data_IF_111017154522
#
_entry.id   IF_111017154522
#
_cell.length_a   1.000
_cell.length_b   1.000
_cell.length_c   1.000
_cell.angle_alpha   90.00
_cell.angle_beta   90.00
_cell.angle_gamma   90.00
#
_symmetry.space_group_name_H-M   'P 1'
#
loop_
_entity.id
_entity.type
_entity.pdbx_description
1 polymer ?
#
# COMPACT_ATOMS: atom_id res chain seq x y z
N UNK A 1 15.14 -27.07 7.47
CA UNK A 1 14.31 -27.37 8.41
C UNK A 1 12.72 -25.93 7.14
N UNK A 2 12.32 -26.37 6.67
CA UNK A 2 11.13 -25.80 5.92
C UNK A 2 10.26 -25.08 6.49
N UNK A 3 10.59 -23.89 6.52
CA UNK A 3 9.23 -22.88 7.62
C UNK A 3 8.23 -23.37 6.81
N UNK A 4 7.37 -23.42 8.16
CA UNK A 4 5.68 -23.75 7.29
C UNK A 4 5.13 -22.00 7.01
N UNK A 5 4.64 -22.27 5.67
CA UNK A 5 3.99 -20.71 4.86
C UNK A 5 3.06 -20.24 5.97
N UNK A 6 1.92 -21.66 5.99
CA UNK A 6 0.54 -20.87 6.44
C UNK A 6 0.54 -19.88 7.78
N UNK A 7 1.03 -20.32 9.05
CA UNK A 7 1.50 -19.65 10.33
C UNK A 7 1.84 -18.36 9.98
N UNK A 8 2.72 -18.12 8.75
CA UNK A 8 3.66 -16.71 8.01
C UNK A 8 2.78 -16.15 7.78
N UNK A 9 1.72 -16.63 7.14
CA UNK A 9 0.56 -15.70 6.38
C UNK A 9 -0.10 -15.55 7.29
N UNK A 10 -0.94 -16.22 8.10
CA UNK A 10 -2.08 -15.71 8.73
C UNK A 10 -1.19 -14.77 10.17
N UNK A 11 0.13 -15.06 10.64
CA UNK A 11 0.29 -14.08 11.64
C UNK A 11 0.91 -12.45 10.60
N UNK A 12 1.43 -12.89 9.80
CA UNK A 12 1.86 -11.77 8.83
C UNK A 12 0.45 -10.40 7.98
N UNK A 13 -0.16 -11.76 7.63
CA UNK A 13 -1.82 -10.91 7.12
C UNK A 13 -2.49 -10.62 8.16
N UNK A 14 -2.28 -11.03 9.73
CA UNK A 14 -2.87 -9.99 10.42
C UNK A 14 -2.23 -8.84 10.93
N UNK A 15 -0.75 -8.80 11.19
CA UNK A 15 -0.37 -7.83 11.15
C UNK A 15 -0.11 -6.13 10.55
N UNK A 16 -0.48 -6.92 9.10
CA UNK A 16 -0.43 -5.88 8.04
C UNK A 16 -2.07 -5.40 8.06
N UNK A 17 -2.97 -5.85 8.58
CA UNK A 17 -4.39 -5.54 8.29
C UNK A 17 -4.50 -4.77 9.88
N UNK A 18 -3.89 -4.75 11.01
CA UNK A 18 -4.08 -4.27 11.82
C UNK A 18 -2.79 -2.98 11.22
N UNK A 19 -1.82 -3.16 11.18
CA UNK A 19 -0.94 -1.64 10.71
C UNK A 19 -1.43 -0.58 9.44
N UNK A 20 -1.92 -1.15 8.31
CA UNK A 20 -2.68 -0.71 7.61
C UNK A 20 -4.67 -0.02 8.03
N UNK A 21 -4.82 -0.40 9.22
CA UNK A 21 -6.34 -0.19 9.46
C UNK A 21 -5.65 1.16 10.31
N UNK A 22 -4.67 0.69 11.12
CA UNK A 22 -4.39 2.05 12.10
C UNK A 22 -3.46 3.09 11.74
N UNK A 23 -2.42 2.82 10.94
CA UNK A 23 -1.71 4.11 10.01
C UNK A 23 -2.44 5.06 8.76
N UNK A 24 -2.53 3.91 7.47
CA UNK A 24 -3.02 4.43 6.48
C UNK A 24 -4.65 4.92 6.24
N UNK A 25 -5.17 4.02 6.64
CA UNK A 25 -6.73 3.99 6.95
C UNK A 25 -7.27 5.03 7.99
N UNK A 26 -6.31 5.36 9.04
CA UNK A 26 -6.91 6.26 10.00
C UNK A 26 -7.48 7.25 9.79
N UNK A 27 -6.67 8.15 8.74
CA UNK A 27 -7.18 9.86 8.85
C UNK A 27 -8.26 9.88 8.16
N UNK A 28 -8.96 8.77 7.49
CA UNK A 28 -10.27 8.81 6.54
C UNK A 28 -11.71 8.86 7.60
N UNK A 29 -11.35 8.62 9.50
CA UNK A 29 -12.23 8.51 10.28
C UNK A 29 -12.05 9.24 11.09
N UNK A 30 -10.86 9.76 11.37
CA UNK A 30 -10.49 10.41 12.93
C UNK A 30 -9.98 11.99 12.06
N UNK A 31 -9.55 12.59 10.95
CA UNK A 31 -9.03 13.80 10.21
C UNK A 31 -9.60 14.94 11.14
N UNK A 32 -11.58 14.94 10.66
CA UNK A 32 -12.38 15.73 11.12
C UNK A 32 -12.60 16.01 12.04
N UNK A 33 -12.97 14.72 13.39
CA UNK A 33 -12.90 14.79 14.92
C UNK A 33 -10.98 15.21 15.68
N UNK A 34 -10.11 15.03 15.18
CA UNK A 34 -8.92 16.18 15.39
C UNK A 34 -8.38 17.35 15.19
N UNK A 35 -8.91 18.04 13.52
CA UNK A 35 -8.92 19.04 13.11
C UNK A 35 -10.03 19.69 14.35
N UNK A 36 -10.93 19.49 14.24
CA UNK A 36 -11.85 19.96 15.13
C UNK A 36 -11.71 20.54 16.39
N UNK A 37 -10.99 19.21 17.10
CA UNK A 37 -10.65 19.59 18.84
C UNK A 37 -9.33 20.28 18.76
N UNK A 38 -8.32 20.62 17.89
CA UNK A 38 -7.06 21.46 17.47
C UNK A 38 -7.70 22.76 17.19
N UNK A 39 -8.86 23.13 16.58
CA UNK A 39 -9.16 24.19 15.73
C UNK A 39 -8.30 24.29 14.97
N UNK A 40 -8.19 23.58 14.24
CA UNK A 40 -7.60 23.63 12.61
C UNK A 40 -8.23 22.63 11.46
N UNK A 41 -7.91 23.42 9.88
CA UNK A 41 -8.67 22.83 8.97
C UNK A 41 -8.10 21.47 8.88
N UNK A 42 -9.18 20.03 8.17
CA UNK A 42 -8.62 18.93 8.18
C UNK A 42 -7.46 18.52 6.99
N UNK A 43 -7.25 19.51 5.92
CA UNK A 43 -5.85 19.73 5.38
C UNK A 43 -5.10 19.78 6.19
N UNK A 44 -4.60 20.49 7.68
CA UNK A 44 -3.36 20.16 8.15
C UNK A 44 -3.37 18.36 8.14
N UNK A 45 -4.13 18.08 8.63
CA UNK A 45 -4.26 16.08 8.74
C UNK A 45 -3.92 15.72 7.70
N UNK A 46 -4.12 15.81 6.68
CA UNK A 46 -3.89 15.15 5.62
C UNK A 46 -2.56 15.70 4.74
N UNK A 47 -2.44 16.39 5.07
CA UNK A 47 -1.03 17.65 4.77
C UNK A 47 -0.09 16.73 5.61
N UNK A 48 -0.23 16.04 6.70
CA UNK A 48 0.58 15.31 7.76
C UNK A 48 0.99 14.10 7.21
N UNK A 49 0.09 13.38 7.06
CA UNK A 49 0.08 12.18 6.27
C UNK A 49 0.56 12.02 5.41
N UNK A 50 0.03 13.00 4.27
CA UNK A 50 1.12 13.03 2.69
C UNK A 50 2.61 13.02 3.20
N UNK A 51 2.99 14.19 4.35
CA UNK A 51 4.07 14.46 4.14
C UNK A 51 5.12 12.76 5.25
N UNK A 52 4.17 11.95 5.26
CA UNK A 52 4.45 10.68 6.78
C UNK A 52 4.60 9.50 5.26
N UNK A 53 3.82 9.54 3.93
CA UNK A 53 4.12 8.89 3.06
C UNK A 53 5.33 9.19 2.28
N UNK A 54 5.72 10.28 2.12
CA UNK A 54 7.22 10.98 1.88
C UNK A 54 8.06 10.13 2.71
N UNK A 55 8.08 10.52 4.03
CA UNK A 55 9.36 9.89 4.83
C UNK A 55 9.15 8.43 4.24
N UNK A 56 8.26 7.81 4.53
CA UNK A 56 7.82 6.27 4.21
C UNK A 56 8.79 5.81 2.61
N UNK A 57 8.52 6.43 1.58
CA UNK A 57 9.25 6.74 0.75
C UNK A 57 10.69 6.53 1.00
N UNK A 58 11.07 7.97 1.53
CA UNK A 58 12.68 8.24 1.61
C UNK A 58 13.61 6.87 2.45
N UNK A 59 12.70 6.34 3.42
CA UNK A 59 13.44 5.21 3.88
C UNK A 59 13.23 3.89 3.54
N UNK A 60 12.85 4.20 2.08
CA UNK A 60 12.23 2.45 1.65
C UNK A 60 13.17 1.71 1.53
N UNK A 61 14.47 2.16 0.36
CA UNK A 61 15.64 1.80 0.35
C UNK A 61 16.54 1.28 1.74
N UNK A 62 16.48 2.05 2.71
CA UNK A 62 17.72 1.84 3.71
C UNK A 62 17.03 0.49 4.37
N UNK A 63 15.42 0.64 4.57
CA UNK A 63 14.68 -0.62 5.61
C UNK A 63 15.13 -1.69 4.25
N UNK A 64 14.65 -1.57 3.05
CA UNK A 64 14.70 -2.63 2.06
C UNK A 64 16.37 -3.56 2.41
N UNK A 65 17.37 -2.89 2.28
CA UNK A 65 18.86 -3.15 2.34
C UNK A 65 19.23 -3.68 4.18
N UNK A 66 18.26 -3.20 4.98
CA UNK A 66 17.86 -4.01 6.65
C UNK A 66 17.72 -5.36 6.37
N UNK A 67 16.45 -5.41 5.86
CA UNK A 67 16.09 -6.60 5.76
C UNK A 67 16.54 -7.75 4.81
N UNK A 68 17.58 -7.21 3.98
CA UNK A 68 18.09 -8.49 2.87
C UNK A 68 19.61 -8.50 4.17
N UNK A 69 19.77 -7.64 4.91
CA UNK A 69 20.74 -7.92 6.03
C UNK A 69 20.77 -8.91 7.37
N UNK A 70 19.98 -8.33 7.49
CA UNK A 70 19.29 -9.40 9.48
C UNK A 70 18.11 -9.56 9.40
N UNK A 71 17.18 -9.91 7.92
CA UNK A 71 16.34 -9.97 8.12
C UNK A 71 14.52 -9.37 8.54
N UNK A 72 13.53 -9.81 8.15
CA UNK A 72 11.96 -9.32 8.44
C UNK A 72 11.52 -9.20 10.22
N UNK A 73 12.08 -10.12 10.72
CA UNK A 73 11.22 -10.09 12.06
C UNK A 73 11.78 -9.06 12.88
N UNK A 74 13.06 -8.13 12.89
CA UNK A 74 13.24 -6.95 13.52
C UNK A 74 13.05 -5.98 13.25
N UNK A 75 13.07 -5.54 11.93
CA UNK A 75 12.24 -4.91 11.39
C UNK A 75 10.59 -4.64 11.51
N UNK A 76 9.95 -5.24 11.00
CA UNK A 76 8.79 -5.51 11.67
C UNK A 76 8.46 -5.66 12.61
N UNK A 77 9.06 -6.20 14.01
CA UNK A 77 8.66 -5.54 15.31
C UNK A 77 8.97 -4.09 15.37
N UNK A 78 10.02 -3.86 14.91
CA UNK A 78 9.99 -2.36 15.74
C UNK A 78 9.20 -1.14 14.98
N UNK A 79 8.42 -1.98 13.85
CA UNK A 79 7.69 -1.06 13.13
C UNK A 79 6.15 -0.93 14.30
N UNK A 80 6.02 -1.78 15.04
CA UNK A 80 4.60 -2.22 15.78
C UNK A 80 5.52 -0.86 17.27
N UNK A 81 6.59 -0.80 17.50
CA UNK A 81 6.81 0.02 18.61
C UNK A 81 6.69 1.24 17.95
N UNK A 82 7.59 1.18 16.78
CA UNK A 82 7.01 2.75 16.26
C UNK A 82 6.00 3.33 16.14
N UNK A 83 5.11 2.39 15.16
CA UNK A 83 3.44 2.79 15.14
C UNK A 83 2.83 2.95 16.60
N UNK A 84 2.90 2.41 17.43
CA UNK A 84 2.41 2.10 18.70
C UNK A 84 2.73 3.94 19.40
N UNK A 85 3.91 4.22 19.45
CA UNK A 85 4.64 5.61 20.24
C UNK A 85 4.21 6.56 19.22
N UNK A 86 3.86 6.68 17.39
CA UNK A 86 3.23 8.20 16.53
C UNK A 86 1.84 7.74 17.09
N UNK A 87 0.80 6.46 17.10
CA UNK A 87 -0.57 6.32 17.53
C UNK A 87 -1.03 6.95 18.94
N UNK A 88 0.28 6.67 19.63
CA UNK A 88 -0.06 6.98 21.38
C UNK A 88 0.06 8.79 21.60
N UNK A 89 1.33 9.27 20.36
CA UNK A 89 1.60 10.89 20.44
C UNK A 89 0.62 11.37 19.46
N UNK A 90 0.28 10.88 18.80
CA UNK A 90 -1.23 11.25 18.14
C UNK A 90 -2.00 11.34 19.51
N UNK A 91 -2.65 10.29 20.21
CA UNK A 91 -3.72 10.50 21.39
C UNK A 91 -3.30 11.44 21.82
N UNK A 92 -1.96 11.86 22.31
CA UNK A 92 -1.50 12.64 23.21
C UNK A 92 -1.22 14.92 22.78
N UNK A 93 -1.53 14.67 21.49
CA UNK A 93 -1.67 15.64 20.41
C UNK A 93 -2.51 17.19 20.81
N UNK A 94 -1.77 17.99 21.52
CA UNK A 94 -2.65 19.08 21.68
C UNK A 94 -2.30 20.35 20.76
N UNK A 95 -1.64 20.17 19.82
CA UNK A 95 -0.95 21.14 19.18
C UNK A 95 -0.50 20.69 17.52
N UNK A 96 -0.17 21.89 16.50
CA UNK A 96 0.03 21.35 15.12
C UNK A 96 1.23 20.39 14.97
N UNK A 97 2.06 20.97 15.87
CA UNK A 97 4.02 20.39 16.32
C UNK A 97 3.87 19.08 16.78
N UNK A 98 2.78 18.40 18.07
CA UNK A 98 2.79 17.02 18.02
C UNK A 98 2.07 16.38 17.18
N UNK A 99 1.12 16.70 16.50
CA UNK A 99 0.27 16.30 15.52
C UNK A 99 1.38 15.86 14.66
N UNK A 100 1.67 16.64 13.87
CA UNK A 100 3.18 16.72 13.07
C UNK A 100 4.49 15.78 13.46
N UNK A 101 4.76 15.73 14.77
CA UNK A 101 5.61 14.50 15.17
C UNK A 101 5.27 13.24 15.52
N UNK A 102 3.87 13.23 15.53
CA UNK A 102 3.09 11.81 15.55
C UNK A 102 2.99 11.20 14.50
N UNK A 103 2.33 11.99 12.80
CA UNK A 103 2.61 11.76 11.78
C UNK A 103 3.84 11.33 11.37
N UNK A 104 5.33 12.29 11.65
CA UNK A 104 6.24 11.51 11.13
C UNK A 104 6.84 10.18 11.88
N UNK A 105 6.38 10.17 13.12
CA UNK A 105 6.88 8.88 13.60
C UNK A 105 5.88 7.56 12.93
N UNK A 106 4.88 8.11 12.47
CA UNK A 106 3.52 7.29 11.83
C UNK A 106 4.12 6.79 10.70
N UNK A 107 4.98 7.91 9.57
CA UNK A 107 5.52 7.72 8.51
C UNK A 107 6.68 6.45 8.29
N UNK A 108 7.38 6.71 9.58
CA UNK A 108 8.50 5.52 9.86
C UNK A 108 8.11 4.71 10.22
N UNK A 109 7.31 4.46 11.08
CA UNK A 109 6.69 3.10 11.34
C UNK A 109 5.76 2.25 9.91
N UNK A 110 5.05 2.96 9.03
CA UNK A 110 4.57 2.58 7.82
C UNK A 110 5.39 2.28 6.81
N UNK A 111 6.90 3.17 7.11
CA UNK A 111 8.06 2.55 5.64
C UNK A 111 8.32 1.01 6.35
N UNK A 112 8.54 1.00 8.06
CA UNK A 112 9.19 -0.40 8.33
C UNK A 112 8.10 -1.61 8.73
N UNK A 113 6.63 -1.19 8.78
CA UNK A 113 5.57 -2.04 8.84
C UNK A 113 4.89 -2.37 7.65
N UNK A 114 4.15 -1.82 6.32
CA UNK A 114 3.84 -2.29 5.31
C UNK A 114 4.01 -2.80 4.72
N UNK A 115 3.57 -3.13 3.19
CA UNK A 115 3.34 -4.24 2.55
C UNK A 115 5.31 -4.65 1.82
N UNK A 116 5.66 -3.27 1.41
CA UNK A 116 6.58 -3.34 0.62
C UNK A 116 7.92 -4.61 1.50
N UNK A 117 7.87 -4.26 2.77
CA UNK A 117 8.82 -4.51 4.14
C UNK A 117 8.57 -6.09 4.14
N UNK A 118 6.98 -6.29 4.56
CA UNK A 118 6.37 -7.48 4.30
C UNK A 118 7.10 -8.30 3.26
N UNK A 119 6.74 -8.00 2.26
CA UNK A 119 7.27 -8.93 0.91
C UNK A 119 8.67 -9.05 1.52
N UNK A 120 9.11 -7.83 1.34
CA UNK A 120 10.85 -7.99 1.55
C UNK A 120 11.12 -8.89 2.12
N UNK A 121 10.94 -8.95 3.40
CA UNK A 121 10.46 -10.27 4.35
C UNK A 121 10.62 -12.02 3.85
N UNK A 122 9.40 -11.93 2.94
CA UNK A 122 8.84 -13.02 2.75
C UNK A 122 9.81 -13.20 1.63
N UNK A 123 10.32 -12.45 0.54
CA UNK A 123 11.47 -12.91 -0.43
C UNK A 123 12.38 -13.51 0.13
N UNK A 124 12.98 -12.75 1.34
CA UNK A 124 13.84 -13.32 2.14
C UNK A 124 13.69 -14.82 2.86
N UNK A 125 12.85 -15.35 3.37
CA UNK A 125 12.28 -16.36 3.37
C UNK A 125 12.41 -17.79 2.73
N UNK A 126 11.41 -17.30 1.99
CA UNK A 126 10.81 -18.04 0.79
C UNK A 126 11.71 -17.95 -0.51
N UNK A 127 12.87 -17.35 -1.00
CA UNK A 127 12.92 -16.91 -2.18
C UNK A 127 11.94 -16.88 -3.69
N UNK A 128 11.95 -17.85 -4.64
CA UNK A 128 11.49 -17.75 -5.24
C UNK A 128 9.67 -18.37 -5.07
N UNK A 129 9.60 -18.55 -4.54
CA UNK A 129 8.50 -19.37 -3.61
C UNK A 129 7.54 -18.54 -2.89
N UNK A 130 8.33 -17.24 -2.61
CA UNK A 130 7.64 -16.11 -1.85
C UNK A 130 5.75 -15.88 -2.58
N UNK A 131 6.04 -15.97 -3.79
CA UNK A 131 4.61 -15.17 -4.43
C UNK A 131 3.69 -15.64 -3.59
N UNK A 132 3.31 -16.97 -3.48
CA UNK A 132 1.88 -17.76 -2.49
C UNK A 132 1.79 -16.86 -1.86
N UNK A 133 2.66 -16.59 -0.91
CA UNK A 133 2.81 -16.07 0.68
C UNK A 133 2.11 -14.30 0.88
N UNK A 134 2.91 -13.91 -0.74
CA UNK A 134 2.47 -12.22 -0.95
C UNK A 134 1.11 -12.53 -1.62
N UNK A 135 0.90 -13.48 -2.47
CA UNK A 135 -0.67 -13.03 -2.63
C UNK A 135 -1.68 -13.37 -1.01
N UNK A 136 -1.05 -14.39 -0.48
CA UNK A 136 -1.38 -14.65 0.77
C UNK A 136 -1.77 -13.36 1.62
N UNK A 137 -1.02 -12.75 1.98
CA UNK A 137 -0.90 -11.44 2.86
C UNK A 137 -1.70 -10.56 2.73
N UNK A 138 -1.68 -10.34 1.03
CA UNK A 138 -2.43 -9.15 0.48
C UNK A 138 -3.82 -9.27 0.56
N UNK A 139 -4.67 -11.11 0.60
CA UNK A 139 -5.76 -11.32 0.82
C UNK A 139 -6.37 -11.08 2.34
N UNK A 140 -5.47 -11.02 2.96
CA UNK A 140 -6.11 -10.56 4.63
C UNK A 140 -6.06 -9.69 4.72
N UNK A 141 -4.66 -8.17 4.77
CA UNK A 141 -4.65 -7.03 4.55
C UNK A 141 -5.49 -6.51 3.57
N UNK A 142 -6.47 -7.10 2.65
CA UNK A 142 -7.35 -6.20 1.18
C UNK A 142 -8.64 -5.89 2.76
N UNK A 143 -8.71 -6.68 3.67
CA UNK A 143 -9.93 -6.63 4.64
C UNK A 143 -9.41 -5.17 5.69
N UNK A 144 -8.31 -4.68 5.81
CA UNK A 144 -8.10 -3.38 6.31
C UNK A 144 -8.58 -2.47 6.71
N UNK A 145 -9.14 -1.88 5.41
CA UNK A 145 -10.19 -0.85 5.77
C UNK A 145 -11.91 -1.19 6.15
N UNK A 146 -12.05 -2.26 5.49
CA UNK A 146 -13.25 -3.30 5.80
C UNK A 146 -13.61 -3.55 7.27
N UNK A 147 -11.96 -3.76 8.18
CA UNK A 147 -12.19 -3.63 9.72
C UNK A 147 -11.77 -2.85 10.47
N UNK A 148 -10.57 -1.95 9.66
CA UNK A 148 -10.34 -0.56 10.67
C UNK A 148 -11.17 0.10 10.72
N UNK A 149 -11.92 0.91 9.79
CA UNK A 149 -12.93 2.08 9.20
C UNK A 149 -14.11 1.50 10.44
N UNK A 150 -14.95 0.63 10.77
CA UNK A 150 -15.70 0.15 11.54
C UNK A 150 -15.47 0.40 13.44
N UNK A 151 -14.11 -0.18 13.18
CA UNK A 151 -13.43 -0.36 14.94
C UNK A 151 -13.38 1.47 14.98
N UNK A 152 -12.44 1.76 14.21
CA UNK A 152 -11.75 3.22 14.50
C UNK A 152 -13.47 4.08 14.69
N UNK A 153 -14.44 3.87 13.97
CA UNK A 153 -15.59 4.49 13.84
C UNK A 153 -16.17 4.77 15.38
N UNK A 154 -16.35 3.11 15.83
CA UNK A 154 -16.91 2.70 16.68
C UNK A 154 -15.94 3.14 18.02
N UNK A 155 -14.86 3.14 17.57
CA UNK A 155 -13.89 3.26 19.18
C UNK A 155 -13.88 5.39 19.16
N UNK A 156 -14.21 6.16 18.19
CA UNK A 156 -14.32 7.54 17.84
C UNK A 156 -16.08 7.88 18.52
N UNK A 157 -16.47 6.97 18.40
CA UNK A 157 -18.50 7.15 18.98
C UNK A 157 -18.06 6.87 20.41
N UNK A 158 -17.68 5.77 21.01
CA UNK A 158 -17.87 5.36 22.18
C UNK A 158 -16.79 5.49 23.26
N UNK A 159 -15.34 6.17 22.97
CA UNK A 159 -14.30 6.73 24.22
C UNK A 159 -13.53 7.53 23.31
N UNK A 160 -13.70 8.41 22.32
CA UNK A 160 -13.47 9.39 21.69
C UNK A 160 -11.88 8.99 20.58
N UNK A 161 -12.07 9.65 20.32
CA UNK A 161 -10.54 9.84 18.98
C UNK A 161 -9.04 9.56 19.90
N UNK A 162 -9.11 10.52 20.92
CA UNK A 162 -7.71 10.00 21.60
C UNK A 162 -7.39 8.53 22.10
N UNK A 163 -8.65 8.64 22.73
CA UNK A 163 -8.70 6.90 23.42
C UNK A 163 -8.69 5.85 22.11
N UNK A 164 -9.18 6.26 21.23
CA UNK A 164 -9.44 5.34 20.09
C UNK A 164 -7.78 4.76 19.12
N UNK A 165 -6.61 6.48 19.43
CA UNK A 165 -5.21 6.36 18.85
C UNK A 165 -4.91 5.42 20.43
N UNK A 166 -5.25 5.45 21.63
CA UNK A 166 -4.04 4.94 22.69
C UNK A 166 -4.71 3.10 22.73
N UNK A 167 -5.75 2.94 22.18
CA UNK A 167 -6.31 1.64 21.57
C UNK A 167 -5.81 0.49 20.69
N UNK A 168 -5.57 1.32 19.75
CA UNK A 168 -4.58 0.89 18.19
C UNK A 168 -3.47 0.98 18.80
N UNK A 169 -2.59 1.68 19.29
CA UNK A 169 -1.28 1.66 20.16
C UNK A 169 -1.26 0.53 20.61
N UNK A 170 -2.25 0.48 21.59
CA UNK A 170 -2.31 -1.06 22.15
C UNK A 170 -2.10 -2.47 21.58
N UNK A 171 -2.94 -2.77 20.71
CA UNK A 171 -3.52 -3.45 19.75
C UNK A 171 -1.57 -3.65 19.02
N UNK A 172 -1.04 -2.86 18.65
CA UNK A 172 0.60 -3.25 18.25
C UNK A 172 1.66 -3.56 19.12
N UNK A 173 0.91 -3.46 20.40
CA UNK A 173 2.33 -3.93 21.18
C UNK A 173 1.30 -4.58 21.79
N UNK A 174 0.18 -5.17 22.07
CA UNK A 174 0.00 -6.60 22.30
C UNK A 174 -0.63 -7.60 21.42
N UNK A 175 -0.56 -7.54 20.27
CA UNK A 175 -1.03 -8.44 18.94
C UNK A 175 -0.15 -7.98 18.10
N UNK A 176 0.37 -6.73 17.37
CA UNK A 176 1.43 -6.86 16.58
C UNK A 176 2.42 -7.27 16.57
N UNK A 177 2.95 -6.80 17.70
CA UNK A 177 4.58 -6.95 18.45
C UNK A 177 5.18 -8.62 18.87
N UNK A 178 3.89 -9.38 19.57
CA UNK A 178 4.35 -10.81 19.93
C UNK A 178 4.27 -11.33 18.17
N UNK A 179 3.21 -11.58 17.86
CA UNK A 179 3.39 -12.38 16.26
C UNK A 179 4.40 -12.23 15.84
N UNK A 180 4.82 -10.96 15.63
CA UNK A 180 5.97 -10.47 14.75
C UNK A 180 7.39 -11.46 15.27
N UNK A 181 7.49 -11.21 16.88
CA UNK A 181 7.98 -11.71 17.01
C UNK A 181 8.27 -12.98 16.95
N UNK A 182 7.40 -14.30 16.84
CA UNK A 182 6.80 -15.13 17.42
C UNK A 182 6.89 -16.13 15.71
N UNK A 183 6.21 -15.87 15.25
CA UNK A 183 5.69 -16.44 13.70
C UNK A 183 7.00 -16.08 12.48
N UNK A 184 7.22 -15.31 12.24
CA UNK A 184 8.77 -14.49 11.60
C UNK A 184 10.17 -15.47 12.54
N UNK A 185 11.14 -16.17 11.80
CA UNK A 185 12.29 -16.47 11.61
C UNK A 185 13.50 -15.40 12.46
N UNK A 186 13.88 -16.16 13.35
CA UNK A 186 15.37 -15.20 13.38
C UNK A 186 16.22 -15.57 12.53
N UNK A 187 16.67 -14.46 11.97
CA UNK A 187 18.48 -14.86 11.06
C UNK A 187 19.27 -14.31 11.98
N UNK A 188 20.30 -15.55 12.29
CA UNK A 188 21.15 -15.04 12.93
C UNK A 188 22.29 -14.28 11.53
N UNK A 189 22.90 -13.14 12.06
CA UNK A 189 23.95 -12.54 10.94
C UNK A 189 25.14 -13.61 10.64
N UNK A 190 25.07 -14.08 9.48
CA UNK A 190 26.65 -14.75 9.25
C UNK A 190 27.52 -14.12 9.47
N UNK A 191 28.22 -14.48 10.28
CA UNK A 191 29.56 -14.28 10.62
C UNK A 191 30.41 -13.75 9.35
N UNK A 192 30.01 -13.18 8.27
CA UNK A 192 30.71 -12.54 7.32
C UNK A 192 32.23 -12.45 7.46
N UNK A 193 33.61 -13.05 7.71
CA UNK A 193 34.84 -13.04 7.77
C UNK A 193 34.88 -12.11 7.25
N UNK A 194 36.03 -10.75 7.84
CA UNK A 194 36.73 -9.66 7.87
C UNK A 194 36.65 -9.39 6.81
N UNK A 195 36.06 -9.33 5.65
CA UNK A 195 36.46 -8.69 4.75
C UNK A 195 34.70 -7.58 4.83
N UNK A 196 35.23 -6.10 4.32
CA UNK A 196 34.73 -5.28 4.57
C UNK A 196 33.62 -5.11 3.25
N UNK A 197 32.32 -5.30 3.82
CA UNK A 197 30.94 -5.20 3.22
C UNK A 197 31.11 -4.46 1.94
N UNK A 198 31.66 -5.16 0.59
CA UNK A 198 31.63 -4.04 -0.76
C UNK A 198 29.86 -3.86 -1.08
N UNK A 199 29.53 -2.58 -0.48
CA UNK A 199 28.35 -2.50 -0.42
C UNK A 199 27.68 -2.78 -2.30
N UNK A 200 27.28 -4.32 -2.58
CA UNK A 200 26.90 -4.20 -3.74
C UNK A 200 26.29 -2.93 -4.51
N UNK A 201 26.78 -2.55 -5.17
CA UNK A 201 26.01 -1.39 -6.25
C UNK A 201 25.39 -2.06 -6.69
N UNK A 202 23.97 -2.24 -6.29
CA UNK A 202 23.04 -2.83 -7.47
C UNK A 202 23.13 -1.66 -8.54
N UNK A 203 23.17 -1.85 -9.94
CA UNK A 203 23.37 -1.13 -10.71
C UNK A 203 21.26 -0.93 -11.30
N UNK A 204 21.06 0.81 -11.29
CA UNK A 204 19.65 0.72 -11.23
C UNK A 204 19.91 0.78 -12.85
N UNK A 205 19.07 -0.65 -13.36
CA UNK A 205 18.88 -0.84 -15.15
C UNK A 205 17.23 -0.52 -15.21
N UNK A 206 17.38 -0.58 -16.61
CA UNK A 206 15.78 0.02 -17.38
C UNK A 206 14.95 -0.69 -17.12
N UNK A 207 14.76 -2.32 -16.15
CA UNK A 207 14.02 -2.82 -15.83
C UNK A 207 13.21 -2.22 -14.47
N UNK A 208 14.29 -2.01 -13.39
CA UNK A 208 13.84 -1.10 -12.69
C UNK A 208 13.57 0.47 -12.33
N UNK A 209 13.64 1.28 -13.82
CA UNK A 209 13.43 2.73 -13.89
C UNK A 209 11.56 1.88 -14.57
N UNK A 210 11.32 1.13 -15.05
CA UNK A 210 10.13 1.04 -16.20
C UNK A 210 9.10 -0.01 -15.09
N UNK A 211 9.65 -0.64 -14.36
CA UNK A 211 9.03 -1.29 -12.70
C UNK A 211 8.40 -0.01 -11.98
N UNK A 212 9.37 1.09 -11.43
CA UNK A 212 9.19 2.27 -11.02
C UNK A 212 8.42 3.05 -11.41
N UNK A 213 8.48 3.43 -12.49
CA UNK A 213 7.23 4.42 -12.98
C UNK A 213 5.93 3.80 -13.53
N UNK A 214 5.69 2.56 -13.57
CA UNK A 214 4.56 1.58 -13.80
C UNK A 214 3.97 1.10 -12.19
N UNK A 215 4.83 1.59 -11.47
CA UNK A 215 3.81 1.51 -9.95
C UNK A 215 3.92 2.85 -9.34
N UNK A 216 4.74 3.97 -9.66
CA UNK A 216 4.38 5.18 -9.74
C UNK A 216 3.00 6.03 -10.51
N UNK A 217 2.52 5.32 -11.61
CA UNK A 217 1.83 5.70 -11.84
C UNK A 217 0.13 5.04 -11.46
N UNK A 218 0.50 4.00 -11.30
CA UNK A 218 -0.67 3.10 -10.93
C UNK A 218 -0.99 3.40 -9.46
N UNK A 219 0.31 3.90 -8.33
CA UNK A 219 -0.26 4.27 -7.35
C UNK A 219 -0.75 5.66 -7.55
N UNK A 220 -0.34 6.70 -8.43
CA UNK A 220 -1.15 7.83 -8.62
C UNK A 220 -2.59 7.84 -8.60
N UNK A 221 -2.68 6.70 -9.83
CA UNK A 221 -4.34 6.24 -10.12
C UNK A 221 -5.22 6.16 -8.99
N UNK A 222 -4.47 5.33 -7.63
CA UNK A 222 -5.17 4.62 -6.59
C UNK A 222 -5.22 5.65 -5.57
N UNK A 223 -4.51 7.06 -5.66
CA UNK A 223 -4.48 7.83 -4.65
C UNK A 223 -5.87 8.79 -5.08
N UNK A 224 -5.31 9.20 -6.76
CA UNK A 224 -6.36 10.30 -7.27
C UNK A 224 -7.92 9.39 -6.70
N UNK A 225 -7.93 8.55 -6.99
CA UNK A 225 -9.22 7.98 -6.69
C UNK A 225 -9.70 7.21 -5.24
N UNK A 226 -8.87 7.56 -4.08
CA UNK A 226 -9.04 6.95 -3.18
C UNK A 226 -9.67 8.35 -2.44
N UNK A 227 -8.92 9.50 -3.01
CA UNK A 227 -9.49 10.98 -2.77
C UNK A 227 -10.68 11.71 -3.37
N UNK A 228 -10.64 11.23 -4.65
CA UNK A 228 -11.79 12.47 -5.24
C UNK A 228 -12.87 11.52 -6.01
N UNK A 229 -13.01 10.11 -5.88
CA UNK A 229 -14.21 9.24 -6.43
C UNK A 229 -15.09 9.62 -6.20
N UNK A 230 -16.13 10.37 -5.55
CA UNK A 230 -17.41 10.38 -5.47
C UNK A 230 -17.39 11.56 -6.21
N UNK A 231 -16.78 12.74 -5.89
CA UNK A 231 -16.70 13.71 -6.59
C UNK A 231 -16.37 13.38 -8.17
N UNK A 232 -15.73 12.88 -8.44
CA UNK A 232 -15.46 12.01 -9.91
C UNK A 232 -16.69 11.53 -10.93
N UNK A 233 -17.53 10.85 -9.52
CA UNK A 233 -18.59 10.21 -10.34
C UNK A 233 -19.82 10.77 -10.33
N UNK A 234 -20.15 11.79 -9.17
CA UNK A 234 -21.38 12.98 -9.63
C UNK A 234 -20.65 14.25 -10.50
N UNK A 235 -19.52 14.65 -11.13
CA UNK A 235 -19.00 14.85 -12.11
C UNK A 235 -19.77 14.24 -13.31
N UNK A 236 -19.57 12.82 -13.32
CA UNK A 236 -20.12 11.95 -14.39
C UNK A 236 -22.01 11.76 -14.21
N UNK A 237 -22.12 12.63 -13.48
CA UNK A 237 -23.54 12.42 -13.43
C UNK A 237 -24.78 11.42 -12.53
N UNK A 238 -23.84 10.70 -11.44
CA UNK A 238 -24.08 10.10 -10.66
C UNK A 238 -24.69 10.97 -9.50
N UNK A 239 -25.85 10.44 -8.58
CA UNK A 239 -26.35 10.90 -7.43
C UNK A 239 -25.33 10.40 -6.68
N UNK A 240 -25.40 11.34 -4.99
CA UNK A 240 -24.11 11.13 -4.08
C UNK A 240 -24.55 9.87 -3.50
N UNK A 241 -25.90 9.36 -3.47
CA UNK A 241 -26.19 7.85 -3.15
C UNK A 241 -25.45 6.92 -3.99
N UNK A 242 -25.20 7.25 -5.21
CA UNK A 242 -24.86 6.33 -6.50
C UNK A 242 -23.16 6.25 -6.24
N UNK A 243 -22.67 7.56 -6.01
CA UNK A 243 -21.21 7.77 -5.54
C UNK A 243 -21.00 6.62 -4.39
N UNK A 244 -21.24 7.03 -3.50
CA UNK A 244 -21.22 6.50 -2.08
C UNK A 244 -21.49 5.01 -2.18
N UNK A 245 -22.50 4.46 -2.85
CA UNK A 245 -22.61 2.84 -3.09
C UNK A 245 -21.54 2.59 -3.96
N UNK A 246 -20.91 3.37 -5.07
CA UNK A 246 -20.01 2.82 -5.75
C UNK A 246 -18.92 2.60 -5.23
N UNK A 247 -18.55 3.46 -4.42
CA UNK A 247 -17.44 3.98 -3.46
C UNK A 247 -16.91 2.55 -2.60
N UNK A 248 -18.38 1.71 -1.91
CA UNK A 248 -18.25 0.52 -1.31
C UNK A 248 -17.96 -0.30 -1.89
N UNK A 249 -18.21 -0.54 -3.02
CA UNK A 249 -17.82 -1.85 -4.24
C UNK A 249 -16.30 -1.98 -4.23
N UNK A 250 -15.37 -1.02 -4.17
CA UNK A 250 -13.49 -1.11 -4.47
C UNK A 250 -13.12 -2.30 -3.53
N UNK A 251 -13.20 -2.28 -2.51
CA UNK A 251 -12.86 -3.47 -1.71
C UNK A 251 -13.24 -4.70 -1.82
N UNK A 252 -14.26 -4.96 -1.92
CA UNK A 252 -15.25 -6.18 -2.85
C UNK A 252 -14.23 -6.82 -3.74
N UNK A 253 -14.39 -5.69 -4.98
CA UNK A 253 -13.39 -5.86 -6.04
C UNK A 253 -12.20 -6.41 -5.98
N UNK A 254 -11.56 -5.60 -5.26
CA UNK A 254 -10.33 -5.78 -4.92
C UNK A 254 -9.84 -6.95 -4.55
N UNK A 255 -10.76 -7.44 -3.58
CA UNK A 255 -10.50 -8.97 -2.56
C UNK A 255 -10.91 -9.94 -3.68
N UNK A 256 -11.83 -9.90 -4.47
CA UNK A 256 -12.46 -10.78 -5.80
C UNK A 256 -11.31 -10.79 -6.87
N UNK A 257 -10.57 -10.24 -7.23
CA UNK A 257 -9.76 -9.93 -8.23
C UNK A 257 -8.40 -10.53 -7.52
N UNK A 258 -8.34 -10.37 -6.47
CA UNK A 258 -6.61 -11.24 -5.61
C UNK A 258 -7.06 -12.32 -5.36
N UNK A 259 -8.50 -12.72 -5.44
CA UNK A 259 -8.51 -14.55 -5.33
C UNK A 259 -8.72 -15.32 -6.81
N UNK A 260 -8.90 -14.23 -7.78
CA UNK A 260 -9.08 -14.60 -8.98
C UNK A 260 -7.69 -14.85 -9.24
N UNK A 261 -6.96 -13.95 -8.93
CA UNK A 261 -5.00 -13.71 -9.33
C UNK A 261 -4.88 -15.31 -8.80
N UNK A 262 -4.68 -15.21 -7.31
CA UNK A 262 -4.47 -16.71 -6.64
C UNK A 262 -4.76 -17.78 -6.80
N UNK A 263 -5.96 -18.08 -7.62
CA UNK A 263 -6.23 -19.35 -8.11
C UNK A 263 -6.38 -19.63 -9.83
N UNK A 264 -6.17 -18.34 -10.23
CA UNK A 264 -6.67 -18.96 -12.07
C UNK A 264 -5.10 -18.06 -12.17
N UNK A 265 -4.81 -17.06 -11.99
CA UNK A 265 -3.83 -16.15 -13.16
C UNK A 265 -2.60 -16.44 -12.36
N UNK A 266 -2.16 -17.13 -11.09
CA UNK A 266 -1.30 -17.16 -10.65
C UNK A 266 0.02 -18.11 -10.97
N UNK A 267 -0.57 -19.13 -12.18
CA UNK A 267 -0.09 -19.97 -12.94
C UNK A 267 0.71 -19.41 -14.20
N UNK A 268 0.49 -18.05 -14.51
CA UNK A 268 1.06 -17.00 -15.74
C UNK A 268 2.65 -16.56 -14.58
N UNK A 269 3.16 -16.07 -16.02
CA UNK A 269 4.18 -14.72 -15.07
C UNK A 269 3.32 -13.64 -14.97
N UNK A 270 3.97 -13.25 -13.76
CA UNK A 270 3.31 -12.35 -13.21
C UNK A 270 3.17 -11.06 -13.96
N UNK A 271 3.93 -10.71 -14.65
CA UNK A 271 3.89 -9.51 -15.93
C UNK A 271 2.32 -9.32 -16.47
N UNK A 272 1.96 -10.61 -16.68
CA UNK A 272 0.53 -11.02 -17.57
C UNK A 272 -0.22 -10.27 -17.03
N UNK A 273 -0.83 -10.65 -15.29
CA UNK A 273 -2.06 -10.31 -14.80
C UNK A 273 -1.86 -8.70 -14.24
N UNK A 274 -0.31 -8.43 -14.38
CA UNK A 274 0.12 -6.95 -14.10
C UNK A 274 -0.67 -5.87 -15.28
N UNK A 275 -0.40 -6.78 -16.61
CA UNK A 275 -1.04 -5.88 -17.72
C UNK A 275 -2.32 -5.84 -17.76
N UNK A 276 -3.04 -6.86 -17.62
CA UNK A 276 -4.32 -6.93 -17.40
C UNK A 276 -4.93 -6.34 -16.27
N UNK A 277 -4.23 -5.62 -15.26
CA UNK A 277 -4.89 -4.80 -14.23
C UNK A 277 -4.72 -3.53 -15.12
N UNK A 278 -3.65 -3.19 -15.97
CA UNK A 278 -3.19 -1.81 -16.01
C UNK A 278 -4.70 -1.46 -17.33
N UNK A 279 -5.45 -2.28 -17.10
CA UNK A 279 -6.69 -2.36 -18.59
C UNK A 279 -7.78 -1.62 -17.67
N UNK A 280 -7.97 -2.52 -16.46
CA UNK A 280 -8.90 -2.55 -15.79
C UNK A 280 -9.80 -0.92 -15.65
N UNK A 281 -8.72 -0.43 -15.04
CA UNK A 281 -9.42 0.98 -15.34
C UNK A 281 -9.75 1.90 -15.74
N UNK A 282 -9.16 1.67 -16.92
CA UNK A 282 -9.12 2.71 -18.45
C UNK A 282 -10.49 1.79 -19.15
N UNK A 283 -10.97 0.83 -19.23
CA UNK A 283 -12.14 -0.09 -19.33
C UNK A 283 -13.10 0.37 -18.71
N UNK A 284 -12.89 0.58 -17.18
CA UNK A 284 -14.06 1.07 -16.15
C UNK A 284 -14.29 2.61 -16.45
N UNK A 285 -13.54 3.38 -16.81
CA UNK A 285 -13.47 4.50 -17.39
C UNK A 285 -14.32 4.82 -18.46
N UNK A 286 -14.04 3.98 -19.62
CA UNK A 286 -14.73 4.54 -20.72
C UNK A 286 -16.59 3.87 -20.64
N UNK A 287 -16.59 2.71 -19.97
CA UNK A 287 -17.91 2.48 -19.88
C UNK A 287 -18.59 3.73 -18.72
N UNK A 288 -18.06 4.11 -17.42
CA UNK A 288 -18.64 5.66 -17.06
C UNK A 288 -19.11 6.47 -18.04
N UNK A 289 -17.98 6.90 -18.79
CA UNK A 289 -18.22 8.14 -20.22
C UNK A 289 -19.08 7.83 -21.24
N UNK A 290 -19.60 6.29 -21.54
CA UNK A 290 -20.83 5.89 -22.93
C UNK A 290 -21.54 5.75 -21.77
N UNK A 291 -21.97 5.61 -20.33
CA UNK A 291 -23.30 5.11 -19.99
C UNK A 291 -23.56 6.61 -18.66
N UNK A 292 -22.74 7.36 -18.17
CA UNK A 292 -22.89 8.15 -17.62
C UNK A 292 -22.99 7.61 -15.99
N UNK A 293 -23.20 8.63 -15.14
CA UNK A 293 -23.47 8.13 -14.13
C UNK A 293 -24.16 6.66 -13.32
N UNK A 294 -24.71 6.56 -14.07
CA UNK A 294 -25.92 5.03 -14.10
C UNK A 294 -24.48 3.63 -13.56
N UNK A 295 -23.07 4.04 -14.56
CA UNK A 295 -22.22 2.62 -15.08
C UNK A 295 -20.97 3.23 -13.54
N UNK A 296 -21.13 4.16 -12.35
CA UNK A 296 -20.85 4.53 -11.29
C UNK A 296 -20.25 3.14 -10.85
N UNK A 297 -20.78 2.18 -10.41
CA UNK A 297 -20.82 0.64 -9.87
C UNK A 297 -19.89 -0.01 -10.80
N UNK A 298 -20.49 -0.14 -11.76
CA UNK A 298 -18.81 -0.43 -13.10
C UNK A 298 -17.78 0.11 -12.73
N UNK A 299 -17.46 1.51 -13.07
CA UNK A 299 -16.13 1.77 -12.68
C UNK A 299 -15.77 1.39 -11.38
N UNK A 300 -15.98 1.49 -10.36
CA UNK A 300 -15.59 1.50 -9.19
C UNK A 300 -15.52 -0.44 -8.89
N UNK A 301 -15.91 -0.91 -9.26
CA UNK A 301 -15.59 -2.98 -9.95
C UNK A 301 -14.24 -2.61 -10.73
N UNK A 302 -14.03 -2.35 -11.84
CA UNK A 302 -13.27 -2.30 -12.53
C UNK A 302 -12.25 -1.66 -12.02
N UNK A 303 -12.16 -0.40 -11.69
CA UNK A 303 -10.86 0.14 -10.80
C UNK A 303 -9.98 -0.79 -9.43
N UNK A 304 -11.36 -0.89 -9.11
CA UNK A 304 -11.32 -1.91 -7.73
C UNK A 304 -10.57 -3.38 -7.97
N UNK A 305 -10.84 -4.41 -9.23
CA UNK A 305 -10.07 -5.41 -9.40
C UNK A 305 -8.91 -4.94 -9.74
N UNK A 306 -8.65 -4.08 -10.81
CA UNK A 306 -7.44 -3.63 -11.11
C UNK A 306 -6.61 -3.43 -9.97
N UNK A 307 -6.61 -1.90 -8.90
CA UNK A 307 -6.17 -2.32 -8.23
C UNK A 307 -5.56 -3.16 -6.89
N UNK A 308 -6.46 -4.16 -6.65
CA UNK A 308 -6.29 -5.55 -6.15
C UNK A 308 -5.14 -6.15 -6.64
N UNK A 309 -5.01 -6.80 -7.96
CA UNK A 309 -4.29 -7.67 -8.63
C UNK A 309 -2.80 -6.24 -8.86
N UNK A 310 -2.63 -5.42 -8.85
CA UNK A 310 -1.57 -4.28 -8.68
C UNK A 310 -0.91 -4.61 -7.21
N UNK A 311 -1.67 -4.86 -6.50
CA UNK A 311 -0.81 -4.57 -4.70
C UNK A 311 -0.38 -5.88 -5.06
N UNK A 312 -0.57 -7.10 -5.67
CA UNK A 312 0.12 -8.22 -5.88
C UNK A 312 1.30 -8.11 -6.35
N UNK A 313 1.09 -7.61 -7.19
CA UNK A 313 1.86 -7.28 -8.38
C UNK A 313 3.46 -6.77 -8.00
N UNK A 314 3.22 -5.52 -6.96
CA UNK A 314 4.60 -4.55 -6.61
C UNK A 314 5.44 -5.79 -5.63
N UNK A 315 4.69 -6.84 -5.10
CA UNK A 315 5.75 -7.49 -4.51
C UNK A 315 6.52 -9.00 -5.27
N UNK A 316 5.32 -9.24 -6.44
CA UNK A 316 5.57 -10.44 -7.09
C UNK A 316 6.41 -10.34 -8.48
N UNK A 317 6.03 -9.52 -9.16
CA UNK A 317 6.54 -9.05 -10.45
C UNK A 317 7.94 -8.83 -10.38
N UNK A 318 8.40 -7.56 -9.53
CA UNK A 318 9.43 -7.72 -9.03
C UNK A 318 10.66 -9.07 -8.29
N UNK A 319 9.99 -10.01 -7.53
CA UNK A 319 10.40 -10.96 -7.57
C UNK A 319 11.07 -11.94 -8.52
N UNK A 320 9.96 -12.11 -9.55
CA UNK A 320 10.04 -12.93 -10.92
C UNK A 320 11.07 -12.21 -11.67
N UNK A 321 11.52 -10.51 -11.62
CA UNK A 321 12.38 -10.45 -12.67
C UNK A 321 13.38 -10.37 -12.45
N UNK A 322 14.05 -9.86 -11.12
CA UNK A 322 15.10 -9.70 -10.41
C UNK A 322 15.85 -11.23 -9.33
N UNK A 323 14.97 -11.90 -9.23
CA UNK A 323 14.75 -12.99 -8.06
C UNK A 323 15.08 -12.31 -6.09
N UNK A 324 15.08 -13.28 -5.88
CA UNK A 324 15.44 -13.17 -4.20
C UNK A 324 16.86 -12.61 -3.56
N UNK A 325 17.62 -12.30 -4.51
CA UNK A 325 18.49 -11.41 -4.44
C UNK A 325 18.62 -9.67 -4.19
N UNK A 326 18.57 -9.48 -2.87
CA UNK A 326 18.57 -7.67 -2.76
C UNK A 326 17.49 -7.19 -3.08
N UNK A 327 16.18 -8.10 -2.70
CA UNK A 327 14.80 -7.75 -3.00
C UNK A 327 14.43 -6.79 -2.24
N UNK A 328 14.61 -6.74 -1.19
CA UNK A 328 13.99 -5.81 -0.33
C UNK A 328 14.95 -4.54 -0.36
N UNK A 329 16.00 -4.03 -0.76
CA UNK A 329 16.75 -2.47 -1.49
C UNK A 329 16.30 -2.62 -2.93
N UNK A 330 15.85 -3.54 -3.76
CA UNK A 330 15.13 -3.28 -4.61
C UNK A 330 13.44 -2.77 -4.98
N UNK A 331 13.01 -3.40 -3.74
CA UNK A 331 11.59 -3.40 -3.68
C UNK A 331 11.59 -1.51 -3.19
N UNK A 332 12.47 -1.37 -2.39
CA UNK A 332 12.74 0.10 -1.84
C UNK A 332 13.28 1.14 -2.70
N UNK A 333 14.22 0.78 -3.67
CA UNK A 333 14.31 1.70 -4.76
C UNK A 333 12.85 1.90 -5.67
N UNK A 334 12.16 0.31 -6.38
CA UNK A 334 11.24 0.83 -6.92
C UNK A 334 9.61 1.36 -6.52
N UNK A 335 9.80 1.45 -5.13
CA UNK A 335 8.59 1.74 -4.55
C UNK A 335 8.52 3.00 -4.03
N UNK A 336 10.09 3.85 -4.11
CA UNK A 336 9.81 5.02 -3.51
C UNK A 336 9.23 5.56 -4.51
N UNK A 337 9.72 6.09 -5.86
CA UNK A 337 8.86 6.69 -6.85
C UNK A 337 7.23 7.02 -6.54
N UNK A 338 6.99 5.38 -6.42
CA UNK A 338 5.26 5.07 -6.74
C UNK A 338 5.10 5.70 -5.40
N UNK A 339 5.51 5.81 -3.81
CA UNK A 339 4.76 6.53 -2.85
C UNK A 339 4.56 7.53 -2.70
N UNK A 340 5.82 8.09 -3.47
CA UNK A 340 5.93 10.04 -3.69
C UNK A 340 4.86 10.48 -4.41
N UNK A 341 4.63 9.49 -5.89
CA UNK A 341 3.56 9.51 -6.48
C UNK A 341 2.16 9.52 -5.76
N UNK A 342 2.31 8.66 -5.01
CA UNK A 342 0.90 8.51 -4.29
C UNK A 342 0.51 9.40 -3.30
N UNK A 343 1.67 10.00 -2.58
CA UNK A 343 1.58 11.12 -1.69
C UNK A 343 0.37 12.22 -2.18
N UNK A 344 1.33 13.13 -3.81
CA UNK A 344 1.18 14.14 -4.53
C UNK A 344 -0.10 13.75 -5.15
N UNK A 345 -0.54 12.55 -5.21
CA UNK A 345 -1.85 12.54 -6.43
C UNK A 345 -3.23 12.90 -5.77
N UNK A 346 -3.36 12.72 -4.44
CA UNK A 346 -4.91 13.92 -4.12
C UNK A 346 -4.79 15.44 -4.69
N UNK A 347 -3.80 16.03 -4.08
CA UNK A 347 -3.60 17.44 -4.72
C UNK A 347 -3.72 17.81 -6.03
N UNK A 348 -2.62 17.04 -7.02
CA UNK A 348 -2.54 17.24 -7.93
C UNK A 348 -3.91 16.92 -8.85
N UNK A 349 -4.78 15.60 -8.71
CA UNK A 349 -5.61 15.86 -9.34
C UNK A 349 -6.98 16.27 -8.40
N UNK A 350 -7.13 16.95 -7.33
CA UNK A 350 -7.82 17.65 -7.11
C UNK A 350 -7.87 19.21 -7.82
N UNK A 351 -6.45 20.07 -7.85
CA UNK A 351 -6.54 20.88 -8.92
C UNK A 351 -6.72 20.73 -10.10
N UNK A 352 -6.50 19.79 -10.85
CA UNK A 352 -6.81 19.22 -12.28
C UNK A 352 -9.05 19.04 -12.26
N UNK A 353 -9.53 18.59 -11.33
CA UNK A 353 -10.97 17.96 -11.50
C UNK A 353 -11.40 19.32 -11.29
N UNK A 354 -11.38 20.77 -10.67
CA UNK A 354 -12.02 21.63 -10.87
C UNK A 354 -11.91 22.46 -12.26
N UNK A 355 -10.89 22.29 -12.75
CA UNK A 355 -10.99 22.39 -14.35
C UNK A 355 -11.41 21.56 -15.37
N UNK A 356 -11.78 20.17 -15.10
CA UNK A 356 -11.99 18.80 -16.20
C UNK A 356 -12.89 18.34 -15.76
N UNK A 357 -13.62 18.60 -14.30
CA UNK A 357 -14.56 17.42 -14.01
C UNK A 357 -14.43 16.15 -14.11
N UNK A 358 -15.06 15.54 -14.93
CA UNK A 358 -15.26 14.12 -15.16
C UNK A 358 -14.09 13.31 -16.23
N UNK A 359 -14.00 14.78 -17.03
CA UNK A 359 -12.73 14.18 -17.68
C UNK A 359 -11.19 14.01 -17.58
N UNK A 360 -11.26 14.44 -16.37
CA UNK A 360 -9.72 14.11 -15.19
C UNK A 360 -9.69 12.45 -15.55
N UNK A 361 -10.43 11.89 -15.98
CA UNK A 361 -10.73 10.32 -15.90
C UNK A 361 -9.80 9.84 -17.51
N UNK A 362 -9.57 10.74 -18.20
CA UNK A 362 -8.67 10.69 -19.42
C UNK A 362 -7.24 10.85 -19.05
N UNK A 363 -6.69 11.73 -18.13
CA UNK A 363 -5.41 11.89 -17.40
C UNK A 363 -4.99 10.45 -16.62
N UNK A 364 -6.37 9.60 -15.93
CA UNK A 364 -5.82 8.85 -15.25
C UNK A 364 -6.11 7.05 -16.03
N UNK A 365 -6.38 7.35 -17.00
CA UNK A 365 -6.50 6.30 -18.16
C UNK A 365 -4.96 6.53 -18.80
N UNK A 366 -4.64 7.61 -19.26
CA UNK A 366 -3.73 7.71 -19.81
C UNK A 366 -2.83 7.31 -18.83
N UNK A 367 -2.10 7.21 -17.76
CA UNK A 367 -1.34 7.13 -16.44
C UNK A 367 -1.36 5.95 -16.60
N UNK A 368 -2.49 4.96 -16.31
CA UNK A 368 -2.82 3.75 -16.77
C UNK A 368 -2.38 2.76 -18.15
N UNK A 369 -2.67 3.27 -18.98
CA UNK A 369 -1.71 3.16 -20.06
C UNK A 369 -0.08 3.02 -20.03
N UNK A 370 0.37 4.12 -19.88
CA UNK A 370 1.48 4.73 -20.05
C UNK A 370 2.62 3.76 -19.16
N UNK A 371 1.60 2.83 -18.08
CA UNK A 371 1.93 2.27 -17.19
C UNK A 371 2.49 0.64 -18.00
N UNK A 372 0.67 0.29 -18.80
CA UNK A 372 0.97 -0.73 -19.11
C UNK A 372 2.32 -0.65 -20.52
N UNK A 373 2.34 0.06 -20.81
CA UNK A 373 3.40 0.24 -22.37
C UNK A 373 4.77 -0.12 -21.76
N UNK A 374 4.76 0.68 -20.07
CA UNK A 374 6.12 0.27 -19.34
C UNK A 374 6.53 -1.56 -19.37
N UNK A 375 5.30 -1.69 -18.94
CA UNK A 375 5.36 -3.11 -18.58
C UNK A 375 5.75 -3.95 -19.83
N UNK A 376 5.42 -3.67 -21.46
CA UNK A 376 5.36 -4.23 -22.40
C UNK A 376 7.00 -4.94 -22.58
N UNK A 377 7.83 -4.35 -22.97
CA UNK A 377 9.58 -4.93 -22.70
C UNK A 377 9.57 -6.45 -21.07
N UNK A 378 9.06 -6.24 -20.27
CA UNK A 378 9.65 -6.67 -19.01
C UNK A 378 8.97 -7.94 -18.87
N UNK A 379 8.63 -8.87 -20.00
CA UNK A 379 8.04 -10.02 -20.35
C UNK A 379 8.48 -10.50 -21.23
N UNK A 380 9.53 -10.36 -22.49
CA UNK A 380 9.98 -10.59 -23.24
C UNK A 380 11.65 -10.95 -22.89
N UNK A 381 12.31 -11.43 -21.78
CA UNK A 381 13.15 -11.68 -20.85
C UNK A 381 13.03 -13.82 -21.06
N UNK A 382 13.80 -14.63 -21.86
CA UNK A 382 14.11 -15.81 -21.65
C UNK A 382 14.11 -16.20 -20.24
N UNK A 383 13.57 -17.14 -19.72
CA UNK A 383 13.58 -17.77 -18.79
C UNK A 383 15.10 -17.92 -18.17
N UNK A 384 15.84 -17.93 -17.44
CA UNK A 384 17.06 -18.37 -17.14
C UNK A 384 17.31 -19.66 -16.62
N UNK A 385 17.63 -20.44 -17.62
CA UNK A 385 17.82 -22.05 -17.99
C UNK A 385 18.65 -22.46 -16.55
#
# INVERSE_FOLDING_TARGET
MTVRQFPIIVGLGTTQTLAWASSYYLPAILADPIAHDLGVSSNWIFGAFSASLVISALLGPAIGRTIDRIGGRQVLSLSNLILASGLALLGLATSLWILAAAWLLLGIGMGLGLYDTAFAALGRIYGHAARGSITGITLFAGFASTIGWPLTALGLDRIGWRETCFAWAAAHILIGLPINLTVLPAFKPEARATEQPIKPRIPIDRAMILLAFSFASALSVTGAMAAHLPRILEAAGASSVQAVTAGALIGPAQVIARIIEAGFLSRYHPVVPTRLACLTHPVGAAILALSGGSAASAFAIFHGAGNGILTIARGTLPLAIFGPENFGYRLGIIGAPARMAQAVAPLAFGLLIDAMGAHILIVSSALSFASLLALWPLGQQPDPA
#
